data_IF_421090498399
#
_entry.id   IF_421090498399
#
_cell.length_a   1.000
_cell.length_b   1.000
_cell.length_c   1.000
_cell.angle_alpha   90.00
_cell.angle_beta   90.00
_cell.angle_gamma   90.00
#
_symmetry.space_group_name_H-M   'P 1'
#
loop_
_entity.id
_entity.type
_entity.pdbx_description
1 polymer ?
#
# COMPACT_ATOMS: atom_id res chain seq x y z
N UNK A 1 -0.89 31.83 13.42
CA UNK A 1 -0.52 30.90 14.13
C UNK A 1 -0.37 29.63 13.43
N UNK A 2 1.10 29.49 13.31
CA UNK A 2 1.39 28.20 12.96
C UNK A 2 1.43 26.96 13.53
N UNK A 3 -0.05 26.26 13.11
CA UNK A 3 0.39 25.05 13.85
C UNK A 3 1.76 23.88 13.15
N UNK A 4 2.62 24.02 13.84
CA UNK A 4 3.67 22.86 13.54
C UNK A 4 3.14 21.57 14.29
N UNK A 5 3.28 20.53 13.40
CA UNK A 5 2.40 19.62 13.66
C UNK A 5 3.99 18.42 13.67
N UNK A 6 4.61 18.31 14.37
CA UNK A 6 5.64 17.44 15.09
C UNK A 6 5.06 16.16 15.35
N UNK A 7 5.46 15.27 13.99
CA UNK A 7 5.29 13.73 14.00
C UNK A 7 6.56 13.25 14.34
N UNK A 8 7.41 13.19 15.23
CA UNK A 8 8.23 12.37 15.57
C UNK A 8 8.01 10.65 15.27
N UNK A 9 8.20 9.95 13.90
CA UNK A 9 8.37 8.42 14.11
C UNK A 9 9.82 7.81 13.88
N UNK A 10 10.17 7.90 15.11
CA UNK A 10 11.46 6.85 14.70
C UNK A 10 11.04 5.84 14.13
N UNK A 11 11.64 5.96 12.70
CA UNK A 11 11.47 4.54 11.66
C UNK A 11 12.44 4.24 11.47
N UNK A 12 13.45 3.22 12.32
CA UNK A 12 14.46 2.95 12.40
C UNK A 12 14.44 2.53 10.74
N UNK A 13 15.47 2.69 9.86
CA UNK A 13 15.95 2.97 8.58
C UNK A 13 16.71 1.18 8.15
N UNK A 14 16.54 0.29 8.60
CA UNK A 14 17.28 -0.87 8.20
C UNK A 14 17.72 -0.76 7.18
N UNK A 15 19.51 -1.00 7.20
CA UNK A 15 20.19 -0.72 5.87
C UNK A 15 19.88 -1.93 5.11
N UNK A 16 19.62 -3.50 5.58
CA UNK A 16 19.03 -4.22 4.52
C UNK A 16 18.22 -4.02 4.05
N UNK A 17 17.27 -2.82 3.76
CA UNK A 17 16.22 -2.78 2.73
C UNK A 17 17.52 -2.17 1.08
N UNK A 18 17.93 -1.74 1.43
CA UNK A 18 18.56 -1.23 -0.09
C UNK A 18 18.93 -2.22 -1.24
N UNK A 19 19.36 -3.42 -0.89
CA UNK A 19 19.31 -4.53 -1.34
C UNK A 19 18.46 -5.33 -2.26
N UNK A 20 17.31 -5.40 -1.63
CA UNK A 20 16.04 -5.49 -1.50
C UNK A 20 15.52 -4.90 -2.99
N UNK A 21 16.08 -3.63 -2.98
CA UNK A 21 14.94 -2.68 -3.76
C UNK A 21 15.50 -2.44 -4.97
N UNK A 22 16.88 -2.99 -5.45
CA UNK A 22 17.66 -3.20 -6.92
C UNK A 22 16.84 -3.85 -7.64
N UNK A 23 16.11 -5.10 -6.86
CA UNK A 23 15.23 -6.13 -7.77
C UNK A 23 14.38 -5.60 -8.43
N UNK A 24 14.02 -4.25 -8.04
CA UNK A 24 12.62 -3.70 -8.27
C UNK A 24 12.34 -2.16 -9.30
N UNK A 25 14.01 -2.03 -9.33
CA UNK A 25 14.03 -1.06 -10.72
C UNK A 25 13.93 -0.97 -12.03
N UNK A 26 13.11 -1.80 -12.48
CA UNK A 26 12.63 -3.04 -13.56
C UNK A 26 11.77 -1.76 -14.04
N UNK A 27 10.74 -1.06 -12.82
CA UNK A 27 9.14 -0.85 -13.05
C UNK A 27 9.29 0.68 -13.64
N UNK A 28 10.13 1.09 -14.14
CA UNK A 28 9.84 2.14 -14.56
C UNK A 28 9.36 2.26 -16.23
N UNK A 29 9.23 1.13 -16.99
CA UNK A 29 8.84 1.20 -18.23
C UNK A 29 7.53 1.21 -18.33
N UNK A 30 7.10 2.73 -18.31
CA UNK A 30 5.29 2.88 -19.06
C UNK A 30 4.23 2.69 -17.94
N UNK A 31 4.38 3.53 -16.95
CA UNK A 31 3.76 4.67 -16.46
C UNK A 31 2.43 4.98 -16.50
N UNK A 32 2.34 5.09 -18.07
CA UNK A 32 1.11 5.69 -18.93
C UNK A 32 -0.13 4.65 -18.53
N UNK A 33 -0.10 3.54 -17.73
CA UNK A 33 -1.27 2.32 -17.78
C UNK A 33 -1.89 3.05 -16.26
N UNK A 34 -3.12 2.97 -16.27
CA UNK A 34 -3.86 2.58 -14.95
C UNK A 34 -3.49 1.73 -13.83
N UNK A 35 -2.91 1.47 -13.08
CA UNK A 35 -3.40 0.59 -12.30
C UNK A 35 -3.79 0.40 -11.47
N UNK A 36 -4.54 -1.05 -11.76
CA UNK A 36 -5.52 -1.00 -10.61
C UNK A 36 -5.48 -2.55 -9.70
N UNK A 37 -4.65 -2.71 -8.62
CA UNK A 37 -4.89 -4.38 -8.02
C UNK A 37 -5.37 -3.87 -6.37
N UNK A 38 -5.95 -5.31 -6.11
CA UNK A 38 -6.80 -5.76 -4.67
C UNK A 38 -5.98 -6.66 -4.45
N UNK A 39 -5.78 -6.84 -2.60
CA UNK A 39 -5.13 -7.84 -2.80
C UNK A 39 -6.33 -7.67 -1.05
N UNK A 40 -6.39 -9.32 -1.23
CA UNK A 40 -7.19 -9.92 0.07
C UNK A 40 -6.44 -10.38 1.05
N UNK A 41 -6.61 -10.29 2.62
CA UNK A 41 -6.04 -10.31 3.22
C UNK A 41 -6.40 -11.14 4.82
N UNK A 42 -6.50 -12.33 5.03
CA UNK A 42 -6.72 -13.24 6.27
C UNK A 42 -5.81 -13.15 7.42
N UNK A 43 -6.64 -13.42 8.60
CA UNK A 43 -5.82 -13.58 10.12
C UNK A 43 -7.10 -13.88 10.74
N UNK A 44 -6.70 -14.90 11.40
CA UNK A 44 -8.34 -15.72 12.08
C UNK A 44 -9.31 -15.52 11.23
N UNK A 45 -10.17 -15.80 11.64
CA UNK A 45 -11.16 -15.61 11.39
C UNK A 45 -12.16 -14.26 10.90
N UNK A 46 -10.83 -13.26 10.31
CA UNK A 46 -11.42 -11.63 9.94
C UNK A 46 -10.75 -12.03 8.04
N UNK A 47 -11.41 -10.67 7.58
CA UNK A 47 -10.99 -11.04 6.29
C UNK A 47 -10.66 -9.30 6.04
N UNK A 48 -9.33 -8.88 5.76
CA UNK A 48 -9.50 -7.21 5.24
C UNK A 48 -8.95 -6.98 3.76
N UNK A 49 -9.22 -6.23 3.52
CA UNK A 49 -8.95 -5.92 1.81
C UNK A 49 -7.80 -4.65 1.58
N UNK A 50 -6.93 -4.38 1.38
CA UNK A 50 -6.14 -3.51 0.30
C UNK A 50 -5.94 -3.32 -1.10
N UNK A 51 -6.55 -2.12 -1.46
CA UNK A 51 -6.76 -1.79 -3.50
C UNK A 51 -6.06 -0.39 -3.76
N UNK A 52 -5.31 -0.91 -4.95
CA UNK A 52 -4.52 0.72 -4.87
C UNK A 52 -5.00 0.86 -6.38
N UNK A 53 -5.34 1.79 -6.49
CA UNK A 53 -5.81 2.43 -7.91
C UNK A 53 -5.10 3.58 -8.43
N UNK A 54 -4.38 4.21 -9.36
CA UNK A 54 -3.40 4.81 -9.80
C UNK A 54 -3.75 5.39 -11.36
N UNK A 55 -3.68 6.80 -11.32
CA UNK A 55 -3.55 7.13 -12.74
C UNK A 55 -2.25 8.01 -12.62
N UNK A 56 -2.45 8.67 -14.03
CA UNK A 56 -1.44 9.85 -14.45
C UNK A 56 -1.12 11.06 -13.37
N UNK A 57 -2.08 11.11 -13.09
CA UNK A 57 -1.93 12.52 -11.99
C UNK A 57 -2.46 12.40 -10.34
N UNK A 58 -2.48 11.08 -10.22
CA UNK A 58 -2.32 10.62 -8.47
C UNK A 58 -2.77 9.25 -8.45
N UNK A 59 -2.89 8.75 -7.35
CA UNK A 59 -3.37 7.63 -6.82
C UNK A 59 -4.26 7.54 -5.30
N UNK A 60 -5.37 6.20 -5.22
CA UNK A 60 -5.85 5.97 -4.05
C UNK A 60 -5.59 4.83 -3.52
N UNK A 61 -5.44 4.89 -2.10
CA UNK A 61 -5.11 3.94 -1.24
C UNK A 61 -6.35 3.42 -0.65
N UNK A 62 -7.14 2.35 -0.50
CA UNK A 62 -8.55 2.12 -0.22
C UNK A 62 -8.08 1.06 0.73
N UNK A 63 -8.72 0.74 2.32
CA UNK A 63 -8.39 -0.13 3.15
C UNK A 63 -9.68 -0.54 3.87
N UNK A 64 -10.28 -1.54 4.00
CA UNK A 64 -11.01 -1.96 4.67
C UNK A 64 -11.03 -2.86 5.87
N UNK A 65 -10.70 -2.37 7.05
CA UNK A 65 -9.88 -3.80 8.23
C UNK A 65 -11.68 -3.86 9.26
N UNK A 66 -11.61 -5.07 9.38
CA UNK A 66 -13.07 -5.91 9.57
C UNK A 66 -12.84 -5.15 11.21
N UNK A 67 -11.65 -5.04 11.70
CA UNK A 67 -11.72 -4.08 13.24
C UNK A 67 -12.10 -2.74 13.55
N UNK A 68 -11.76 -1.72 11.90
CA UNK A 68 -12.31 -0.15 12.22
C UNK A 68 -13.86 -0.54 11.66
N UNK A 69 -14.34 0.59 12.22
CA UNK A 69 -15.97 0.94 11.43
C UNK A 69 -16.02 1.21 10.03
N UNK A 70 -15.15 1.88 9.48
CA UNK A 70 -15.67 1.88 8.24
C UNK A 70 -14.22 2.09 7.31
N UNK A 71 -14.10 1.62 5.76
CA UNK A 71 -13.26 2.06 5.48
C UNK A 71 -12.47 3.31 4.77
N UNK A 72 -11.11 3.43 4.90
CA UNK A 72 -10.42 4.31 4.73
C UNK A 72 -9.75 4.34 3.94
N UNK A 73 -9.73 5.74 2.73
CA UNK A 73 -9.31 6.03 1.62
C UNK A 73 -7.96 6.91 1.87
N UNK A 74 -7.00 6.73 1.51
CA UNK A 74 -5.77 7.72 1.54
C UNK A 74 -5.30 8.36 -0.59
N UNK A 75 -5.59 9.07 -0.29
CA UNK A 75 -5.35 10.11 -1.51
C UNK A 75 -3.72 10.43 -1.68
N UNK A 76 -3.08 10.46 -2.52
CA UNK A 76 -1.81 10.85 -3.09
C UNK A 76 -1.63 11.41 -4.35
N UNK A 77 -1.13 12.75 -4.67
CA UNK A 77 -0.55 13.18 -5.45
C UNK A 77 0.49 12.25 -6.53
N UNK A 78 0.77 11.66 -6.11
CA UNK A 78 2.14 10.86 -6.55
C UNK A 78 1.97 9.14 -6.78
N UNK A 79 1.25 8.78 -7.64
CA UNK A 79 1.04 7.61 -8.26
C UNK A 79 2.72 6.41 -7.81
N UNK A 80 4.04 7.17 -7.92
CA UNK A 80 4.89 6.45 -7.21
C UNK A 80 5.26 5.98 -6.02
N UNK A 81 5.02 7.06 -5.29
CA UNK A 81 4.90 7.20 -4.01
C UNK A 81 3.81 6.09 -3.53
N UNK A 82 2.08 6.50 -3.90
CA UNK A 82 1.25 5.67 -3.52
C UNK A 82 1.48 4.07 -3.84
N UNK A 83 2.66 3.64 -5.00
CA UNK A 83 2.37 2.12 -5.26
C UNK A 83 3.39 1.49 -4.37
N UNK A 84 5.01 2.60 -3.67
CA UNK A 84 5.55 1.84 -2.66
C UNK A 84 4.95 2.35 -1.19
N UNK A 85 4.23 2.77 -0.80
CA UNK A 85 3.11 2.95 0.16
C UNK A 85 2.13 1.55 0.48
N UNK A 86 1.45 1.25 -0.68
CA UNK A 86 1.09 -0.18 -0.87
C UNK A 86 1.82 -1.05 -0.40
N UNK A 87 3.05 -1.33 -1.45
CA UNK A 87 3.60 -2.79 -0.94
C UNK A 87 4.62 -2.33 0.21
N UNK A 88 4.36 -1.54 0.70
CA UNK A 88 5.49 -1.46 2.17
C UNK A 88 4.35 -1.91 3.01
N UNK A 89 2.81 -1.75 2.73
CA UNK A 89 1.49 -2.30 3.48
C UNK A 89 0.86 -3.78 4.06
N UNK A 90 1.61 -4.30 2.72
CA UNK A 90 1.24 -5.56 2.27
C UNK A 90 2.59 -6.21 3.17
N UNK A 91 4.26 -5.95 2.68
CA UNK A 91 4.80 -6.40 3.39
C UNK A 91 5.02 -6.43 5.03
N UNK A 92 4.15 -5.62 5.43
CA UNK A 92 3.97 -5.02 7.19
C UNK A 92 2.93 -5.82 7.55
N UNK A 93 1.41 -6.35 6.45
CA UNK A 93 0.63 -6.88 7.27
C UNK A 93 1.01 -7.99 7.20
N UNK A 94 1.89 -8.90 6.53
CA UNK A 94 2.37 -10.40 6.82
C UNK A 94 3.66 -10.54 8.13
N UNK A 95 3.95 -9.74 7.95
CA UNK A 95 4.92 -9.03 9.24
C UNK A 95 4.05 -9.64 10.41
N UNK A 96 3.01 -8.96 10.36
CA UNK A 96 1.64 -8.32 11.63
C UNK A 96 0.92 -10.08 11.24
N UNK A 97 1.55 -11.32 10.92
CA UNK A 97 0.76 -12.38 10.69
C UNK A 97 -0.38 -12.33 10.02
N UNK A 98 -1.06 -11.36 8.94
CA UNK A 98 -1.87 -11.23 7.94
C UNK A 98 -1.18 -12.52 6.54
N UNK A 99 -2.25 -13.14 6.44
CA UNK A 99 -1.87 -13.88 5.44
C UNK A 99 -2.74 -13.62 4.10
N UNK A 100 -1.72 -13.09 3.32
CA UNK A 100 -2.04 -12.35 1.63
C UNK A 100 -3.03 -13.86 1.14
N UNK A 101 -4.33 -13.68 0.87
CA UNK A 101 -4.98 -14.59 0.31
C UNK A 101 -5.23 -14.46 -1.39
N UNK A 102 -5.21 -13.47 -1.97
CA UNK A 102 -5.22 -13.32 -3.26
C UNK A 102 -4.34 -11.17 -3.05
N UNK A 103 -4.00 -11.53 -4.63
CA UNK A 103 -3.27 -10.21 -4.85
C UNK A 103 -2.98 -10.17 -6.12
N UNK A 104 -4.22 -9.14 -6.70
CA UNK A 104 -3.74 -9.29 -8.54
C UNK A 104 -5.22 -8.35 -8.53
N UNK A 105 -5.58 -7.77 -9.47
CA UNK A 105 -6.44 -7.43 -10.53
C UNK A 105 -7.91 -7.56 -9.46
N UNK A 106 -8.94 -6.35 -9.47
CA UNK A 106 -9.96 -6.39 -8.75
C UNK A 106 -10.68 -7.80 -8.94
N UNK A 107 -11.40 -8.20 -8.17
CA UNK A 107 -12.38 -9.82 -8.60
C UNK A 107 -13.37 -9.48 -9.33
N UNK A 108 -14.30 -8.47 -9.22
CA UNK A 108 -15.05 -7.97 -10.17
C UNK A 108 -15.00 -6.75 -10.17
N UNK A 109 -15.44 -6.52 -11.19
CA UNK A 109 -15.39 -5.12 -12.32
C UNK A 109 -16.33 -5.00 -13.83
#
# INVERSE_FOLDING_TARGET
MSNEFDFKADFDFDEDFSEELADFEDFDEDLDDVIVRTAVLQKNNMVALLCIKSASEGAAICRVDPRENNPAVQIYDDPIKALEWYTKSLKTSRRNGWNIVYDGLPLQG
#
